data_IF_700659799914
#
_entry.id   IF_700659799914
#
_cell.length_a   1.000
_cell.length_b   1.000
_cell.length_c   1.000
_cell.angle_alpha   90.00
_cell.angle_beta   90.00
_cell.angle_gamma   90.00
#
_symmetry.space_group_name_H-M   'P 1'
#
loop_
_entity.id
_entity.type
_entity.pdbx_description
1 polymer ?
#
# COMPACT_ATOMS: atom_id res chain seq x y z
N UNK A 1 -18.68 24.24 25.50
CA UNK A 1 -18.52 23.05 25.72
C UNK A 1 -17.21 22.38 25.24
N UNK A 2 -16.14 21.84 25.50
CA UNK A 2 -14.96 21.29 24.66
C UNK A 2 -15.67 19.95 24.12
N UNK A 3 -15.54 19.17 22.90
CA UNK A 3 -15.80 18.21 22.71
C UNK A 3 -14.90 17.28 23.11
N UNK A 4 -15.60 16.31 24.25
CA UNK A 4 -14.59 15.39 24.26
C UNK A 4 -13.97 14.24 23.19
N UNK A 5 -13.21 14.04 22.43
CA UNK A 5 -12.59 13.12 21.68
C UNK A 5 -13.08 11.68 22.21
N UNK A 6 -13.78 11.41 21.40
CA UNK A 6 -14.39 9.65 21.65
C UNK A 6 -13.18 9.06 21.47
N UNK A 7 -13.14 7.50 21.85
CA UNK A 7 -12.18 6.89 21.68
C UNK A 7 -12.20 6.39 20.37
N UNK A 8 -10.79 6.62 19.88
CA UNK A 8 -9.83 5.90 18.86
C UNK A 8 -10.64 6.07 18.08
N UNK A 9 -10.70 7.36 16.69
CA UNK A 9 -10.90 6.97 15.49
C UNK A 9 -9.81 7.03 14.68
N UNK A 10 -9.84 5.88 14.36
CA UNK A 10 -8.25 5.36 13.77
C UNK A 10 -8.88 5.86 12.12
N UNK A 11 -9.84 6.47 11.62
CA UNK A 11 -9.75 6.76 10.63
C UNK A 11 -9.28 7.71 10.43
N UNK A 12 -9.39 9.34 11.53
CA UNK A 12 -8.78 10.35 11.45
C UNK A 12 -6.92 10.19 11.65
N UNK A 13 -6.68 8.82 12.60
CA UNK A 13 -5.22 8.54 12.25
C UNK A 13 -4.44 8.17 11.32
N UNK A 14 -5.30 6.99 10.14
CA UNK A 14 -5.05 6.85 9.02
C UNK A 14 -4.67 8.09 8.06
N UNK A 15 -5.80 8.87 8.33
CA UNK A 15 -5.50 10.06 6.94
C UNK A 15 -4.37 10.94 7.04
N UNK A 16 -3.81 11.07 8.81
CA UNK A 16 -2.64 11.70 8.80
C UNK A 16 -0.95 10.79 7.60
N UNK A 17 -1.56 9.73 7.53
CA UNK A 17 -0.47 8.95 6.69
C UNK A 17 0.44 7.54 7.56
N UNK A 18 0.35 7.02 6.86
CA UNK A 18 1.54 5.59 7.70
C UNK A 18 0.62 5.14 8.91
N UNK A 19 1.35 3.73 8.75
CA UNK A 19 1.33 2.29 9.74
C UNK A 19 0.82 2.92 10.83
N UNK A 20 -0.63 2.34 11.36
CA UNK A 20 -0.88 2.57 12.86
C UNK A 20 -0.53 1.56 13.54
N UNK A 21 0.09 0.81 13.20
CA UNK A 21 0.59 -0.47 14.46
C UNK A 21 1.77 0.04 15.59
N UNK A 22 2.24 1.00 14.94
CA UNK A 22 3.09 2.13 16.17
C UNK A 22 2.72 2.77 16.99
N UNK A 23 1.45 3.32 16.00
CA UNK A 23 0.88 4.03 16.98
C UNK A 23 -0.13 3.36 18.24
N UNK A 24 -0.58 2.24 18.11
CA UNK A 24 -1.88 1.66 18.39
C UNK A 24 -0.48 1.69 19.46
N UNK A 25 1.09 0.52 19.80
CA UNK A 25 1.80 0.36 20.51
C UNK A 25 2.18 1.73 21.56
N UNK A 26 2.27 2.79 20.88
CA UNK A 26 2.79 3.49 21.96
C UNK A 26 1.67 4.09 22.77
N UNK A 27 0.20 4.07 21.96
CA UNK A 27 -1.02 4.24 23.29
C UNK A 27 -1.39 3.43 23.76
N UNK A 28 -1.42 2.00 24.18
CA UNK A 28 -1.58 0.69 24.87
C UNK A 28 -0.72 0.86 25.97
N UNK A 29 0.80 1.45 25.65
CA UNK A 29 2.11 1.94 26.33
C UNK A 29 1.27 2.48 27.52
N UNK A 30 1.35 3.64 27.28
CA UNK A 30 0.55 4.39 27.95
C UNK A 30 -0.46 4.42 28.96
N UNK A 31 -1.06 3.37 28.35
CA UNK A 31 -2.65 3.37 28.96
C UNK A 31 -2.11 2.17 30.20
N UNK A 32 -0.90 1.06 30.41
CA UNK A 32 -0.65 0.42 31.06
C UNK A 32 0.49 0.87 31.71
N UNK A 33 1.40 1.63 31.59
CA UNK A 33 1.79 2.45 32.22
C UNK A 33 3.51 1.54 32.62
N UNK A 34 4.07 1.67 33.39
CA UNK A 34 5.12 0.57 34.32
C UNK A 34 5.09 -0.92 33.38
N UNK A 35 3.88 -1.48 33.56
CA UNK A 35 3.65 -2.59 33.11
C UNK A 35 4.06 -2.87 31.35
N UNK A 36 4.16 -2.11 31.08
CA UNK A 36 4.62 -2.33 29.71
C UNK A 36 6.24 -2.91 29.42
N UNK A 37 6.95 -2.59 30.52
CA UNK A 37 8.12 -3.21 30.55
C UNK A 37 8.26 -4.64 30.78
N UNK A 38 7.15 -5.03 30.99
CA UNK A 38 7.38 -7.02 31.66
C UNK A 38 7.67 -7.62 30.23
N UNK A 39 8.20 -8.50 29.99
CA UNK A 39 8.43 -9.23 28.69
C UNK A 39 7.71 -9.82 28.28
N UNK A 40 6.25 -10.03 28.88
CA UNK A 40 4.95 -10.65 28.10
C UNK A 40 4.55 -9.49 27.61
N UNK A 41 4.38 -8.07 27.68
CA UNK A 41 4.13 -7.06 26.50
C UNK A 41 5.45 -6.58 25.56
N UNK A 42 6.29 -6.42 25.93
CA UNK A 42 7.54 -5.96 24.89
C UNK A 42 7.27 -7.35 24.20
N UNK A 43 7.09 -8.27 24.38
CA UNK A 43 6.73 -9.79 22.86
C UNK A 43 5.48 -9.64 22.27
N UNK A 44 4.54 -9.16 23.00
CA UNK A 44 3.00 -8.49 22.08
C UNK A 44 3.29 -7.93 21.72
N UNK A 45 4.22 -6.50 21.64
CA UNK A 45 4.18 -5.25 20.78
C UNK A 45 5.48 -5.19 19.59
N UNK A 46 6.27 -6.44 19.94
CA UNK A 46 7.21 -6.83 18.60
C UNK A 46 6.25 -7.74 17.49
N UNK A 47 5.36 -8.62 18.43
CA UNK A 47 4.36 -9.01 17.36
C UNK A 47 3.35 -8.32 16.89
N UNK A 48 2.79 -6.97 17.26
CA UNK A 48 2.12 -6.53 16.60
C UNK A 48 2.35 -5.51 15.41
N UNK A 49 3.52 -5.22 15.76
CA UNK A 49 4.83 -4.08 14.72
C UNK A 49 5.48 -5.99 13.34
N UNK A 50 5.51 -7.05 13.68
CA UNK A 50 6.06 -7.78 13.05
C UNK A 50 4.63 -8.14 12.05
N UNK A 51 3.20 -8.34 12.77
CA UNK A 51 2.31 -8.58 12.15
C UNK A 51 1.88 -7.81 10.79
N UNK A 52 1.68 -6.18 10.96
CA UNK A 52 1.56 -5.37 10.38
C UNK A 52 2.54 -4.96 9.35
N UNK A 53 3.73 -5.47 9.27
CA UNK A 53 5.07 -5.49 8.07
C UNK A 53 4.59 -7.02 7.08
N UNK A 54 3.87 -8.31 8.11
CA UNK A 54 3.01 -9.35 7.04
C UNK A 54 2.47 -8.91 6.36
N UNK A 55 1.17 -7.87 7.02
CA UNK A 55 0.37 -7.40 5.98
C UNK A 55 0.26 -6.78 4.55
N UNK A 56 1.52 -5.86 4.51
CA UNK A 56 2.00 -5.69 3.70
C UNK A 56 3.37 -5.68 3.13
N UNK A 57 4.15 -6.97 3.53
CA UNK A 57 5.16 -7.59 2.83
C UNK A 57 5.60 -7.80 1.38
N UNK A 58 4.11 -7.89 0.66
CA UNK A 58 4.28 -7.81 -0.84
C UNK A 58 5.02 -7.08 -1.21
N UNK A 59 5.37 -5.94 -0.96
CA UNK A 59 6.12 -4.73 -1.63
C UNK A 59 7.45 -5.01 -1.55
N UNK A 60 7.75 -6.23 -0.67
CA UNK A 60 9.31 -7.00 -0.55
C UNK A 60 9.75 -8.43 -1.78
N UNK A 61 7.85 -8.42 -2.15
CA UNK A 61 8.12 -9.68 -3.07
C UNK A 61 8.66 -9.91 -4.43
N UNK A 62 9.06 -10.68 -5.36
CA UNK A 62 9.52 -10.55 -6.44
C UNK A 62 8.35 -9.28 -7.31
N UNK A 63 9.07 -8.92 -8.05
CA UNK A 63 8.26 -7.91 -8.84
C UNK A 63 7.13 -7.90 -9.90
N UNK A 64 6.69 -9.60 -10.68
CA UNK A 64 5.48 -9.45 -11.33
C UNK A 64 4.41 -10.02 -10.43
N UNK A 65 4.59 -10.59 -8.80
CA UNK A 65 3.89 -11.07 -8.01
C UNK A 65 3.28 -9.21 -7.49
N UNK A 66 4.06 -8.53 -6.91
CA UNK A 66 4.00 -7.42 -6.32
C UNK A 66 2.91 -6.64 -7.41
N UNK A 67 3.07 -6.50 -9.11
CA UNK A 67 2.09 -5.89 -10.21
C UNK A 67 1.04 -6.70 -9.87
N UNK A 68 0.94 -8.29 -9.54
CA UNK A 68 -0.47 -9.34 -9.44
C UNK A 68 -1.17 -8.02 -8.65
N UNK A 69 -0.61 -8.01 -7.47
CA UNK A 69 -1.27 -7.38 -6.15
C UNK A 69 -1.56 -6.42 -6.53
N UNK A 70 -1.05 -5.26 -6.89
CA UNK A 70 -1.60 -4.06 -7.34
C UNK A 70 -2.84 -4.64 -8.24
N UNK A 71 -2.92 -5.25 -9.61
CA UNK A 71 -3.84 -5.07 -10.23
C UNK A 71 -5.19 -5.71 -9.91
N UNK A 72 -5.05 -6.81 -8.54
CA UNK A 72 -5.97 -7.65 -7.99
C UNK A 72 -6.49 -6.03 -7.04
N UNK A 73 -5.81 -5.45 -6.68
CA UNK A 73 -6.09 -4.26 -6.36
C UNK A 73 -7.49 -3.36 -6.24
N UNK A 74 -6.82 -2.68 -7.10
CA UNK A 74 -7.25 -1.99 -8.61
C UNK A 74 -8.83 -2.64 -9.18
N UNK A 75 -9.04 -4.08 -9.79
CA UNK A 75 -10.09 -4.55 -9.90
C UNK A 75 -10.89 -4.71 -8.64
N UNK A 76 -10.55 -4.91 -7.48
CA UNK A 76 -11.14 -4.67 -5.64
C UNK A 76 -12.25 -3.40 -5.70
N UNK A 77 -10.99 -2.39 -6.09
CA UNK A 77 -11.77 -0.87 -6.02
C UNK A 77 -12.77 -0.23 -6.91
N UNK A 78 -12.66 -1.38 -8.19
CA UNK A 78 -13.50 -0.87 -9.33
C UNK A 78 -14.68 -1.46 -8.60
N UNK A 79 -14.75 -2.81 -8.74
CA UNK A 79 -16.23 -3.66 -7.78
C UNK A 79 -16.88 -2.69 -6.70
N UNK A 80 -15.76 -2.35 -5.99
CA UNK A 80 -16.57 -1.36 -4.45
C UNK A 80 -16.91 -0.26 -4.99
N UNK A 81 -16.38 0.09 -6.30
CA UNK A 81 -17.18 1.94 -6.82
C UNK A 81 -18.52 1.71 -7.49
N UNK A 82 -18.55 -0.09 -7.93
CA UNK A 82 -20.02 -0.42 -8.88
C UNK A 82 -19.65 -0.08 -10.11
N UNK A 83 -18.21 -0.17 -10.27
CA UNK A 83 -17.89 0.78 -11.90
C UNK A 83 -17.54 -0.90 -11.84
N UNK A 84 -17.87 -0.79 -13.71
CA UNK A 84 -17.48 -1.94 -14.46
C UNK A 84 -15.53 -1.78 -15.38
N UNK A 85 -15.05 -2.58 -14.77
CA UNK A 85 -13.87 -2.53 -15.25
C UNK A 85 -13.31 -2.35 -16.64
N UNK A 86 -14.34 -2.98 -17.34
CA UNK A 86 -14.68 -3.11 -18.73
C UNK A 86 -14.98 -1.46 -19.52
N UNK A 87 -16.16 -0.93 -19.01
CA UNK A 87 -15.97 0.42 -19.40
C UNK A 87 -15.13 1.38 -19.44
N UNK A 88 -15.37 2.53 -20.31
CA UNK A 88 -14.14 3.73 -20.37
C UNK A 88 -14.25 4.87 -18.91
N UNK A 89 -15.72 4.68 -18.23
CA UNK A 89 -15.48 5.66 -16.93
C UNK A 89 -14.47 4.76 -15.85
N UNK A 90 -14.18 3.51 -16.01
CA UNK A 90 -13.14 3.00 -15.30
C UNK A 90 -11.76 3.28 -15.31
N UNK A 91 -11.54 4.01 -16.58
CA UNK A 91 -10.05 4.07 -17.21
C UNK A 91 -9.34 5.27 -16.33
N UNK A 92 -9.73 6.19 -16.07
CA UNK A 92 -9.30 7.06 -15.35
C UNK A 92 -9.00 6.92 -14.14
N UNK A 93 -9.88 6.78 -12.91
CA UNK A 93 -9.16 5.46 -11.86
C UNK A 93 -8.49 4.62 -11.72
N UNK A 94 -8.12 3.35 -12.65
CA UNK A 94 -7.59 2.37 -12.63
C UNK A 94 -5.93 3.06 -13.00
N UNK A 95 -5.94 3.53 -13.98
CA UNK A 95 -4.77 4.57 -14.53
C UNK A 95 -4.16 5.30 -13.51
N UNK A 96 -4.91 6.62 -12.70
CA UNK A 96 -4.38 6.65 -11.83
C UNK A 96 -4.03 6.01 -10.22
N UNK A 97 -4.63 4.93 -10.12
CA UNK A 97 -4.19 4.03 -9.29
C UNK A 97 -3.50 3.00 -9.33
N UNK A 98 -3.25 2.53 -10.53
CA UNK A 98 -2.18 1.81 -11.49
C UNK A 98 -0.88 2.45 -11.25
N UNK A 99 -0.63 3.96 -11.39
CA UNK A 99 0.28 4.66 -11.37
C UNK A 99 0.92 5.43 -10.77
N UNK A 100 0.74 6.84 -10.27
CA UNK A 100 1.08 7.45 -8.90
C UNK A 100 0.66 6.87 -7.33
N UNK A 101 -0.62 5.98 -7.72
CA UNK A 101 -1.27 5.84 -6.49
C UNK A 101 0.20 4.13 -5.90
N UNK A 102 0.35 3.28 -6.81
CA UNK A 102 1.09 2.66 -6.38
C UNK A 102 2.38 3.06 -6.07
N UNK A 103 3.42 4.22 -6.60
CA UNK A 103 4.21 5.09 -6.09
C UNK A 103 4.20 5.65 -5.04
N UNK A 104 2.73 5.95 -4.51
CA UNK A 104 2.85 7.02 -3.67
C UNK A 104 2.96 6.03 -2.51
N UNK A 105 1.90 4.74 -2.64
CA UNK A 105 1.44 3.89 -1.44
C UNK A 105 3.25 3.36 -1.48
N UNK A 106 4.02 2.78 -2.56
CA UNK A 106 5.20 2.19 -2.21
C UNK A 106 6.32 2.72 -1.53
N UNK A 107 6.63 4.45 -1.77
CA UNK A 107 7.32 5.38 -1.12
C UNK A 107 6.99 6.10 -0.01
N UNK A 108 5.52 6.16 -0.23
CA UNK A 108 5.40 7.36 1.28
C UNK A 108 4.26 6.75 2.11
N UNK A 109 3.88 5.83 1.88
CA UNK A 109 2.48 5.71 2.70
C UNK A 109 3.46 3.93 3.56
N UNK A 110 4.19 2.94 2.87
CA UNK A 110 4.62 2.08 3.12
C UNK A 110 5.44 2.34 4.14
N UNK A 111 5.80 1.40 4.81
CA UNK A 111 7.77 1.43 5.74
C UNK A 111 7.05 0.55 6.86
N UNK A 112 8.22 -0.33 6.75
CA UNK A 112 8.38 -1.52 7.67
C UNK A 112 8.63 -1.20 9.12
N UNK A 113 8.03 -1.32 10.32
CA UNK A 113 7.62 -1.34 11.32
C UNK A 113 8.19 -1.50 12.74
N UNK A 114 8.97 -2.82 12.03
CA UNK A 114 9.49 -3.85 12.57
C UNK A 114 10.82 -4.09 12.10
N UNK A 115 11.84 -4.42 13.06
CA UNK A 115 13.51 -4.43 12.68
C UNK A 115 13.47 -5.72 12.02
N UNK A 116 12.49 -6.71 12.42
CA UNK A 116 12.75 -7.46 11.32
C UNK A 116 12.14 -7.44 10.21
N UNK A 117 10.95 -7.21 10.14
CA UNK A 117 10.40 -6.74 8.65
C UNK A 117 11.41 -6.14 7.42
N UNK A 118 11.69 -4.90 8.32
CA UNK A 118 12.96 -4.22 7.72
C UNK A 118 13.96 -5.37 6.88
N UNK A 119 14.47 -6.06 8.23
CA UNK A 119 15.90 -6.98 7.46
C UNK A 119 15.39 -8.15 6.49
N UNK A 120 14.22 -8.77 6.76
CA UNK A 120 13.82 -10.01 5.78
C UNK A 120 13.12 -9.26 4.50
N UNK A 121 11.71 -8.21 4.68
CA UNK A 121 11.60 -7.31 3.06
C UNK A 121 12.05 -6.69 2.64
N UNK A 122 13.23 -5.97 3.37
CA UNK A 122 13.31 -4.68 3.13
C UNK A 122 14.32 -4.96 1.69
N UNK A 123 15.45 -5.57 1.61
CA UNK A 123 15.43 -6.14 0.11
C UNK A 123 15.22 -5.75 -0.94
N UNK A 124 14.18 -7.38 -0.98
CA UNK A 124 12.89 -7.13 -2.34
C UNK A 124 12.40 -5.59 -2.21
N UNK A 125 11.64 -4.88 -1.22
CA UNK A 125 11.32 -3.40 -1.68
C UNK A 125 12.55 -2.93 -2.50
N UNK A 126 13.57 -2.48 -1.94
CA UNK A 126 14.88 -1.54 -2.42
C UNK A 126 14.82 -2.59 -3.90
N UNK A 127 15.33 -3.69 -4.32
CA UNK A 127 15.59 -4.10 -5.74
C UNK A 127 13.62 -4.14 -6.21
N UNK A 128 12.55 -3.37 -5.80
CA UNK A 128 11.69 -3.34 -6.57
C UNK A 128 11.33 -1.53 -7.56
N UNK A 129 12.13 -1.14 -5.97
CA UNK A 129 11.89 0.41 -6.28
C UNK A 129 12.03 1.33 -7.30
N UNK A 130 13.38 0.87 -8.08
CA UNK A 130 13.23 1.40 -9.44
C UNK A 130 12.63 0.68 -10.50
N UNK A 131 12.14 -0.09 -10.53
CA UNK A 131 11.30 -1.12 -11.08
C UNK A 131 9.32 -0.56 -11.10
N UNK A 132 9.06 -0.32 -10.35
CA UNK A 132 7.65 0.42 -9.61
C UNK A 132 7.58 1.89 -10.30
N UNK A 133 8.96 2.51 -9.95
CA UNK A 133 9.11 3.97 -10.66
C UNK A 133 8.75 3.84 -12.49
N UNK A 134 9.83 2.91 -12.99
CA UNK A 134 9.95 2.71 -14.10
C UNK A 134 8.72 2.48 -15.14
N UNK A 135 7.71 1.53 -14.34
CA UNK A 135 6.82 0.87 -15.02
C UNK A 135 5.41 2.45 -14.72
N UNK A 136 5.47 3.20 -13.43
CA UNK A 136 4.63 4.34 -13.62
C UNK A 136 4.82 5.38 -14.81
N UNK A 137 6.53 5.59 -14.72
CA UNK A 137 6.39 6.24 -16.13
C UNK A 137 6.31 5.96 -16.99
N UNK A 138 6.40 4.60 -17.86
CA UNK A 138 6.08 4.01 -18.97
C UNK A 138 4.61 4.04 -19.22
N UNK A 139 3.81 4.03 -17.73
CA UNK A 139 2.36 4.23 -18.67
C UNK A 139 2.00 5.47 -18.59
N UNK A 140 2.68 6.19 -17.99
CA UNK A 140 2.05 7.76 -18.04
C UNK A 140 2.84 8.05 -19.63
N UNK A 141 3.78 8.15 -19.88
CA UNK A 141 4.06 8.20 -21.23
C UNK A 141 3.60 7.53 -22.38
N UNK A 142 3.15 6.27 -21.97
CA UNK A 142 2.22 5.99 -23.11
C UNK A 142 0.69 6.23 -23.23
N UNK A 143 0.16 6.19 -22.40
CA UNK A 143 -1.12 6.56 -22.02
C UNK A 143 -2.03 7.86 -21.38
N UNK A 144 -1.27 8.42 -21.50
CA UNK A 144 -1.98 9.96 -20.12
C UNK A 144 -2.63 10.81 -21.39
N UNK A 145 -2.21 10.64 -22.80
CA UNK A 145 -3.22 11.53 -24.24
C UNK A 145 -4.24 10.70 -24.38
N UNK A 146 -4.65 9.20 -24.23
CA UNK A 146 -5.66 8.46 -24.72
C UNK A 146 -6.61 8.08 -23.64
N UNK A 147 -6.43 8.50 -22.58
CA UNK A 147 -7.37 7.83 -21.57
C UNK A 147 -9.13 7.65 -22.01
N UNK A 148 -9.53 8.65 -22.77
CA UNK A 148 -10.76 8.90 -23.49
C UNK A 148 -11.19 7.17 -24.29
N UNK A 149 -10.21 6.97 -25.13
CA UNK A 149 -10.34 5.75 -25.85
C UNK A 149 -9.72 4.53 -25.27
N UNK A 150 -9.59 4.53 -23.72
CA UNK A 150 -9.22 2.89 -23.18
C UNK A 150 -10.26 2.56 -22.37
N UNK A 151 -10.50 1.17 -21.99
CA UNK A 151 -11.16 0.74 -20.51
C UNK A 151 -10.27 0.31 -19.08
N UNK A 152 -10.43 0.19 -18.12
CA UNK A 152 -9.92 0.29 -17.06
C UNK A 152 -9.33 -1.09 -17.26
N UNK A 153 -10.21 -2.23 -17.90
CA UNK A 153 -9.33 -3.35 -18.28
C UNK A 153 -8.07 -3.22 -19.26
N UNK A 154 -7.90 -2.52 -20.33
CA UNK A 154 -7.22 -2.44 -21.44
C UNK A 154 -6.31 -1.90 -20.49
N UNK A 155 -6.16 -0.93 -19.47
CA UNK A 155 -4.99 -0.14 -18.67
C UNK A 155 -4.35 -1.42 -17.56
N UNK A 156 -5.15 -2.21 -17.51
CA UNK A 156 -4.39 -3.44 -16.77
C UNK A 156 -3.67 -4.21 -17.43
N UNK A 157 -4.32 -4.68 -18.63
CA UNK A 157 -3.55 -5.46 -19.52
C UNK A 157 -2.19 -4.81 -19.45
N UNK A 158 -2.17 -3.67 -20.27
CA UNK A 158 -0.96 -2.52 -20.68
C UNK A 158 0.07 -2.54 -19.49
N UNK A 159 -0.58 -2.47 -17.95
CA UNK A 159 0.07 -2.79 -17.11
C UNK A 159 1.00 -4.15 -16.69
N UNK A 160 0.23 -5.35 -17.07
CA UNK A 160 0.89 -6.14 -16.86
C UNK A 160 2.10 -6.64 -18.35
N UNK A 161 1.78 -5.82 -19.25
CA UNK A 161 2.64 -6.22 -20.35
C UNK A 161 4.05 -5.53 -20.24
N UNK A 162 3.91 -3.97 -19.35
CA UNK A 162 4.99 -3.22 -19.24
C UNK A 162 5.81 -4.08 -18.07
N UNK A 163 4.95 -4.54 -17.12
CA UNK A 163 5.87 -5.09 -16.02
C UNK A 163 6.63 -6.17 -16.42
N UNK A 164 6.23 -7.15 -17.70
CA UNK A 164 6.90 -8.25 -18.02
C UNK A 164 8.09 -7.69 -18.85
N UNK A 165 7.97 -6.14 -19.43
CA UNK A 165 8.85 -6.04 -20.11
C UNK A 165 10.35 -5.55 -18.97
N UNK A 166 10.12 -5.32 -17.42
CA UNK A 166 10.51 -4.68 -16.79
C UNK A 166 11.75 -5.81 -15.79
N UNK A 167 10.74 -6.79 -15.86
CA UNK A 167 11.29 -8.13 -15.13
C UNK A 167 12.53 -8.77 -15.60
#
# INVERSE_FOLDING_TARGET
RPVTSGPFNTAEDASSGGCLAPKLVIKIRDEIGEAADQPKYQERFELMLLSADLDTANVGEPFLSLVGSAVRLALEREMRSGRDVASGESAQPVYEFLTQGQEHYFNNLHRFVSDMGSKVFGPGKDANRERVHAQGERMRERYADRLDQMSGQNLIDAYVESAAELA
#
